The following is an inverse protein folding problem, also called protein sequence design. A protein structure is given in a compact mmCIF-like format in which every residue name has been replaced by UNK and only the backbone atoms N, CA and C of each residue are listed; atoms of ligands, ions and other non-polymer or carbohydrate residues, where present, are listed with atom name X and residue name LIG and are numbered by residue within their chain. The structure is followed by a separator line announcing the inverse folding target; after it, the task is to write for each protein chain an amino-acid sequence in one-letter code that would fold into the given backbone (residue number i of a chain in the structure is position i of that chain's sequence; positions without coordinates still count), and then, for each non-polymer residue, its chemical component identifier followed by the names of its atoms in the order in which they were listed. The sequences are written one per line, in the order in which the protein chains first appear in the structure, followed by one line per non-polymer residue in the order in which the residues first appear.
data_IF_020199993682
#
_entry.id   IF_020199993682
#
_cell.length_a   1.000
_cell.length_b   1.000
_cell.length_c   1.000
_cell.angle_alpha   90.00
_cell.angle_beta   90.00
_cell.angle_gamma   90.00
#
_symmetry.space_group_name_H-M   'P 1'
#
loop_
_entity.id
_entity.type
_entity.pdbx_description
1 polymer ?
#
# COMPACT_ATOMS: atom_id res chain seq x y z
N UNK A 1 -3.61 11.78 -16.31
CA UNK A 1 -2.86 11.22 -14.85
C UNK A 1 -1.79 12.03 -14.26
N UNK A 2 -2.11 12.15 -13.05
CA UNK A 2 -0.48 12.30 -12.38
C UNK A 2 -0.51 11.29 -10.98
N UNK A 3 0.93 11.14 -10.97
CA UNK A 3 1.04 10.58 -9.96
C UNK A 3 2.14 11.17 -8.52
N UNK A 4 1.84 11.00 -7.29
CA UNK A 4 2.89 11.61 -6.42
C UNK A 4 3.34 10.87 -5.50
N UNK A 5 4.54 10.53 -5.57
CA UNK A 5 5.22 9.87 -4.59
C UNK A 5 4.94 9.78 -2.83
N UNK A 6 4.58 9.25 -2.06
CA UNK A 6 4.02 9.74 -0.78
C UNK A 6 5.21 8.84 0.13
N UNK A 7 5.46 7.85 0.04
CA UNK A 7 6.96 7.40 0.71
C UNK A 7 7.71 6.65 -0.69
N UNK A 8 9.34 7.02 -0.51
CA UNK A 8 10.56 5.87 -1.26
C UNK A 8 11.53 5.91 -0.25
N UNK A 9 12.38 5.44 -1.31
CA UNK A 9 13.90 5.60 -0.24
C UNK A 9 14.33 6.66 0.05
N UNK A 10 13.97 7.89 -0.27
CA UNK A 10 14.71 9.05 -0.51
C UNK A 10 13.93 10.17 0.45
N UNK A 11 14.15 11.12 1.38
CA UNK A 11 13.21 12.22 1.77
C UNK A 11 13.53 13.34 1.20
N UNK A 12 12.78 14.33 1.09
CA UNK A 12 13.49 15.32 -0.06
C UNK A 12 12.47 16.58 0.62
N UNK A 13 13.24 17.52 1.19
CA UNK A 13 12.64 19.08 2.57
C UNK A 13 11.90 18.65 3.42
N UNK A 14 10.44 18.75 3.52
CA UNK A 14 10.38 18.42 4.46
C UNK A 14 9.31 16.70 4.49
N UNK A 15 9.58 16.23 3.55
CA UNK A 15 9.39 15.10 3.95
C UNK A 15 10.52 13.80 4.16
N UNK A 16 9.91 12.81 4.78
CA UNK A 16 10.96 12.01 5.22
C UNK A 16 10.81 11.10 4.54
N UNK A 17 12.09 10.22 4.10
CA UNK A 17 12.09 8.51 3.54
C UNK A 17 12.25 7.47 4.54
N UNK A 18 11.48 6.50 3.59
CA UNK A 18 12.17 4.76 4.52
C UNK A 18 11.96 3.93 3.40
N UNK A 19 12.70 2.93 3.78
CA UNK A 19 12.51 1.64 2.71
C UNK A 19 11.35 1.06 2.41
N UNK A 20 10.76 1.25 1.43
CA UNK A 20 9.74 1.13 0.68
C UNK A 20 9.10 2.19 0.05
N UNK A 21 7.90 1.45 -0.61
CA UNK A 21 7.04 2.72 -1.82
C UNK A 21 5.76 2.96 -1.40
N UNK A 22 4.95 3.97 -1.36
CA UNK A 22 3.52 4.64 -1.00
C UNK A 22 3.66 5.46 -2.38
N UNK A 23 2.44 5.69 -3.39
CA UNK A 23 2.23 6.20 -4.72
C UNK A 23 0.74 6.64 -4.46
N UNK A 24 0.19 7.66 -4.76
CA UNK A 24 -1.17 8.54 -4.93
C UNK A 24 -1.07 8.83 -6.38
N UNK A 25 -2.05 7.85 -6.46
CA UNK A 25 -2.64 8.46 -8.23
C UNK A 25 -4.01 8.89 -8.68
N UNK A 26 -3.75 9.88 -9.24
CA UNK A 26 -5.09 10.77 -9.46
C UNK A 26 -5.22 10.38 -11.06
N UNK A 27 -6.11 9.45 -11.81
CA UNK A 27 -6.37 8.79 -13.25
C UNK A 27 -8.17 8.95 -13.08
N UNK A 28 -8.09 10.09 -14.25
CA UNK A 28 -8.99 10.17 -15.10
C UNK A 28 -10.39 11.46 -13.27
N UNK A 29 -11.27 10.64 -12.84
CA UNK A 29 -12.04 10.79 -11.77
C UNK A 29 -11.55 10.27 -10.36
N UNK A 30 -10.62 9.37 -10.52
CA UNK A 30 -10.80 8.17 -9.70
C UNK A 30 -9.21 8.65 -8.56
N UNK A 31 -9.12 8.29 -7.35
CA UNK A 31 -8.10 8.25 -7.01
C UNK A 31 -7.73 6.81 -5.99
N UNK A 32 -6.46 7.07 -6.36
CA UNK A 32 -5.60 5.58 -6.32
C UNK A 32 -4.58 5.65 -5.00
N UNK A 33 -4.66 4.63 -4.18
CA UNK A 33 -3.02 4.17 -3.68
C UNK A 33 -2.45 3.33 -4.26
N UNK A 34 -1.24 3.11 -4.83
CA UNK A 34 -0.58 2.13 -4.77
C UNK A 34 0.71 1.99 -3.91
N UNK A 35 0.58 0.62 -3.28
CA UNK A 35 1.64 0.71 -1.81
C UNK A 35 1.56 1.93 -0.82
N UNK A 36 1.69 1.27 0.46
CA UNK A 36 1.56 1.51 1.26
C UNK A 36 2.97 1.85 2.36
N UNK A 37 3.64 1.57 1.85
CA UNK A 37 5.36 2.08 2.76
C UNK A 37 5.28 0.38 3.44
N UNK A 38 6.38 0.76 4.68
CA UNK A 38 6.45 0.11 5.57
C UNK A 38 6.37 0.52 6.83
N UNK A 39 5.72 1.61 7.21
CA UNK A 39 5.04 2.27 8.46
C UNK A 39 4.11 3.23 7.79
N UNK A 40 3.59 3.78 8.82
CA UNK A 40 2.44 5.21 8.68
C UNK A 40 3.11 6.73 8.05
N UNK A 41 4.90 6.33 7.58
CA UNK A 41 5.33 7.22 6.92
C UNK A 41 4.38 8.21 5.76
N UNK A 42 4.01 7.76 4.69
CA UNK A 42 3.30 7.94 4.09
C UNK A 42 1.86 8.53 4.04
N UNK A 43 1.45 8.22 5.65
CA UNK A 43 0.40 9.56 6.57
C UNK A 43 0.99 10.46 6.65
N UNK A 44 1.99 10.60 7.10
CA UNK A 44 2.60 11.80 7.60
C UNK A 44 2.84 13.01 6.52
N UNK A 45 3.40 11.99 5.07
CA UNK A 45 4.20 12.90 4.20
C UNK A 45 2.95 13.02 3.32
N UNK A 46 1.20 12.29 3.11
CA UNK A 46 0.22 13.04 2.66
C UNK A 46 -0.19 13.94 2.79
N UNK A 47 0.06 14.06 4.57
CA UNK A 47 -0.86 15.02 4.94
C UNK A 47 0.23 16.47 5.10
N UNK A 48 1.60 16.25 5.17
CA UNK A 48 2.20 17.37 4.49
C UNK A 48 2.09 18.20 3.08
N UNK A 49 1.60 17.01 2.73
CA UNK A 49 1.21 17.40 0.95
C UNK A 49 -0.07 17.77 1.02
N UNK A 50 -1.37 17.68 1.78
CA UNK A 50 -2.99 18.31 1.40
C UNK A 50 -3.18 17.02 0.66
N UNK A 51 -2.88 16.05 0.62
CA UNK A 51 -3.44 14.71 0.11
C UNK A 51 -4.26 13.96 1.04
N UNK A 52 -5.67 14.03 0.80
CA UNK A 52 -6.74 13.34 1.91
C UNK A 52 -7.20 11.77 1.25
N UNK A 53 -6.65 11.41 2.42
CA UNK A 53 -6.21 9.67 2.26
C UNK A 53 -7.45 9.32 2.49
N UNK A 54 -8.54 9.77 3.01
CA UNK A 54 -9.94 9.33 3.15
C UNK A 54 -10.85 9.22 2.05
N UNK A 55 -10.09 10.36 1.14
CA UNK A 55 -10.80 10.22 -0.40
C UNK A 55 -10.59 9.46 -1.76
N UNK A 56 -9.38 8.22 -1.10
CA UNK A 56 -8.90 7.44 -2.21
C UNK A 56 -10.11 6.49 -2.14
N UNK A 57 -10.32 5.80 -3.58
CA UNK A 57 -11.41 5.43 -4.44
C UNK A 57 -10.77 3.63 -3.92
N UNK A 58 -10.07 3.32 -4.09
CA UNK A 58 -9.24 2.30 -3.88
C UNK A 58 -7.98 2.47 -4.01
N UNK A 59 -6.98 0.89 -2.99
CA UNK A 59 -5.86 0.73 -3.44
C UNK A 59 -5.53 -0.36 -4.05
N UNK A 60 -4.18 -0.43 -4.70
CA UNK A 60 -3.29 -1.62 -4.99
C UNK A 60 -1.88 -2.49 -4.45
N UNK A 61 -2.01 -3.49 -4.12
CA UNK A 61 -0.52 -3.97 -3.71
C UNK A 61 0.06 -4.51 -4.40
N UNK A 62 1.39 -3.81 -4.86
CA UNK A 62 2.39 -4.10 -6.19
C UNK A 62 2.82 -5.57 -6.06
N UNK A 63 3.25 -6.20 -4.80
CA UNK A 63 3.51 -7.29 -3.89
C UNK A 63 3.34 -7.20 -2.65
N UNK A 64 3.74 -8.52 -1.77
CA UNK A 64 3.29 -8.44 -0.68
C UNK A 64 4.39 -8.49 0.87
N UNK A 65 5.84 -7.41 0.25
CA UNK A 65 6.87 -7.25 0.98
C UNK A 65 6.16 -6.24 1.72
N UNK A 66 6.72 -6.52 3.46
CA UNK A 66 6.53 -5.84 4.29
C UNK A 66 6.75 -3.95 4.29
N UNK A 67 7.74 -3.83 3.32
CA UNK A 67 8.21 -2.35 2.67
C UNK A 67 6.88 -1.64 2.02
N UNK A 68 5.70 -2.22 1.37
CA UNK A 68 4.86 -2.04 0.25
C UNK A 68 3.37 -2.42 1.15
N UNK A 69 3.69 -2.79 2.30
CA UNK A 69 2.22 -3.75 2.80
C UNK A 69 1.75 -3.51 4.19
N UNK A 70 2.78 -2.76 5.18
CA UNK A 70 2.63 -2.55 6.32
C UNK A 70 2.04 -1.52 6.26
N UNK A 71 1.86 -0.31 6.02
CA UNK A 71 1.52 0.74 6.03
C UNK A 71 -0.03 0.30 5.89
N UNK A 72 -0.80 -0.79 5.16
CA UNK A 72 -1.87 -1.07 5.30
C UNK A 72 -3.10 -0.49 6.38
N UNK A 73 -3.02 -0.66 7.41
CA UNK A 73 -3.43 -0.62 8.90
C UNK A 73 -3.50 0.58 9.27
N UNK A 74 -2.47 1.45 8.23
CA UNK A 74 -2.56 3.21 9.01
C UNK A 74 -3.49 3.39 8.04
N UNK A 75 -3.79 3.27 6.54
CA UNK A 75 -4.39 3.16 5.57
C UNK A 75 -5.77 3.28 6.23
N UNK A 76 -6.51 1.79 6.28
CA UNK A 76 -7.64 1.59 6.79
C UNK A 76 -7.93 2.25 7.92
N UNK A 77 -7.09 2.61 8.88
CA UNK A 77 -7.72 3.71 10.03
C UNK A 77 -8.14 4.99 9.50
N UNK A 78 -7.85 5.52 8.70
CA UNK A 78 -8.14 6.94 8.15
C UNK A 78 -9.30 6.56 6.66
N UNK A 79 -8.70 6.10 5.83
CA UNK A 79 -9.99 5.70 4.71
C UNK A 79 -10.90 4.49 5.01
N UNK A 80 -12.53 4.72 5.40
CA UNK A 80 -13.57 3.95 5.47
C UNK A 80 -14.07 3.19 4.66
N UNK A 81 -13.82 3.17 3.37
CA UNK A 81 -14.78 2.85 2.47
C UNK A 81 -13.61 1.80 1.34
N UNK A 82 -12.40 2.52 1.40
CA UNK A 82 -11.79 1.75 -0.23
C UNK A 82 -11.12 0.30 -0.03
N UNK A 83 -11.20 -0.15 -0.41
CA UNK A 83 -11.08 -1.87 -0.85
C UNK A 83 -9.47 -1.68 -1.44
N UNK A 84 -9.12 -2.45 -0.81
CA UNK A 84 -7.54 -2.89 -1.28
C UNK A 84 -7.32 -3.99 -2.38
N UNK A 85 -6.50 -4.15 -3.73
CA UNK A 85 -6.50 -4.90 -4.77
C UNK A 85 -5.50 -6.16 -4.28
N UNK A 86 -5.66 -7.20 -4.49
CA UNK A 86 -3.97 -8.09 -4.16
C UNK A 86 -3.95 -9.01 -4.90
N UNK A 87 -3.07 -9.67 -5.21
CA UNK A 87 -2.73 -10.84 -6.08
C UNK A 87 -3.23 -11.81 -5.37
N UNK A 88 -4.10 -13.21 -5.57
CA UNK A 88 -4.47 -14.23 -4.43
C UNK A 88 -3.21 -14.60 -4.20
N UNK A 89 -2.22 -14.90 -4.75
CA UNK A 89 -0.92 -15.58 -4.22
C UNK A 89 -0.12 -14.41 -3.53
N UNK A 90 -0.47 -13.34 -3.04
CA UNK A 90 0.37 -12.39 -2.28
C UNK A 90 1.07 -12.81 -1.04
N UNK A 91 0.34 -13.30 -0.01
CA UNK A 91 0.38 -13.71 0.76
C UNK A 91 1.82 -14.92 1.64
N UNK A 92 1.80 -15.71 0.04
CA UNK A 92 2.88 -16.83 -0.10
C UNK A 92 4.29 -16.90 -0.51
N UNK A 93 5.09 -17.34 0.19
CA UNK A 93 6.65 -17.03 -0.10
C UNK A 93 7.39 -16.37 -0.26
N UNK A 94 6.54 -15.20 0.73
CA UNK A 94 7.41 -14.00 1.06
C UNK A 94 8.63 -14.14 1.87
N UNK A 95 9.73 -15.22 1.80
CA UNK A 95 10.38 -15.52 2.67
C UNK A 95 12.19 -14.85 2.26
N UNK A 96 12.53 -14.35 3.49
CA UNK A 96 14.20 -13.86 2.91
C UNK A 96 14.87 -14.92 3.47
N UNK A 97 15.62 -15.25 2.86
CA UNK A 97 17.07 -16.48 3.03
C UNK A 97 18.31 -15.72 3.55
N UNK A 98 18.30 -15.37 5.11
CA UNK A 98 19.36 -14.90 5.99
C UNK A 98 20.22 -15.61 6.78
N UNK A 99 21.74 -15.50 6.65
CA UNK A 99 22.17 -16.57 8.14
C UNK A 99 21.94 -17.41 7.86
N UNK A 100 21.63 -18.67 6.63
CA UNK A 100 21.21 -19.67 7.17
C UNK A 100 19.55 -20.31 7.65
N UNK A 101 18.84 -19.33 7.76
CA UNK A 101 17.09 -18.81 8.34
C UNK A 101 16.40 -18.42 6.94
N UNK A 102 15.14 -19.03 6.93
CA UNK A 102 14.04 -18.20 6.25
C UNK A 102 13.40 -17.30 7.56
N UNK A 103 13.49 -15.91 6.86
CA UNK A 103 12.61 -15.17 7.99
C UNK A 103 11.29 -14.66 6.71
N UNK A 104 10.30 -14.85 7.78
CA UNK A 104 9.01 -14.08 6.49
C UNK A 104 9.32 -12.46 7.07
N UNK A 105 8.90 -11.99 5.56
CA UNK A 105 8.75 -10.64 5.17
C UNK A 105 7.79 -10.20 4.65
N UNK A 106 6.98 -10.68 4.27
CA UNK A 106 5.26 -10.53 3.91
C UNK A 106 5.03 -9.74 4.59
N UNK A 107 3.20 -9.18 3.99
CA UNK A 107 2.26 -8.73 4.53
C UNK A 107 2.03 -9.04 6.25
N UNK A 108 1.58 -8.69 7.24
CA UNK A 108 1.32 -9.24 8.34
C UNK A 108 0.24 -9.74 8.38
N UNK A 109 0.07 -11.20 9.15
CA UNK A 109 -1.11 -12.14 8.65
C UNK A 109 -2.47 -12.07 9.45
N UNK A 110 -2.07 -11.33 10.56
CA UNK A 110 -3.25 -10.44 10.99
C UNK A 110 -3.62 -9.16 10.82
N UNK A 111 -2.52 -8.56 9.85
CA UNK A 111 -3.69 -7.62 8.98
C UNK A 111 -4.58 -8.46 8.08
N UNK A 112 -4.54 -9.33 7.13
CA UNK A 112 -4.86 -10.05 6.46
C UNK A 112 -6.87 -10.18 7.02
N UNK A 113 -6.07 -10.70 7.73
CA UNK A 113 -7.83 -11.51 8.93
C UNK A 113 -8.77 -10.60 9.87
N UNK A 114 -7.62 -8.74 10.32
CA UNK A 114 -8.97 -8.19 10.54
C UNK A 114 -9.04 -7.18 9.60
N UNK A 115 -8.98 -7.00 7.97
CA UNK A 115 -9.27 -6.49 7.54
C UNK A 115 -9.63 -7.23 6.16
N UNK A 116 -10.49 -8.45 6.06
CA UNK A 116 -10.57 -9.35 5.23
C UNK A 116 -11.50 -8.78 4.32
N UNK A 117 -12.50 -8.06 4.83
CA UNK A 117 -13.81 -7.07 4.11
C UNK A 117 -13.36 -6.21 3.38
N UNK A 118 -12.54 -5.58 3.65
CA UNK A 118 -11.73 -4.83 3.26
C UNK A 118 -10.35 -5.04 1.88
N UNK A 119 -10.51 -6.09 1.99
CA UNK A 119 -9.65 -6.74 1.08
C UNK A 119 -10.37 -7.82 -0.81
N UNK A 120 -9.63 -7.59 -1.44
CA UNK A 120 -9.94 -7.96 -2.65
C UNK A 120 -8.78 -8.65 -3.42
N UNK A 121 -8.97 -9.81 -3.33
CA UNK A 121 -8.10 -11.07 -4.10
C UNK A 121 -8.21 -11.22 -5.82
N UNK A 122 -7.39 -10.91 -6.82
CA UNK A 122 -7.51 -11.14 -8.12
C UNK A 122 -7.06 -11.82 -8.29
N UNK A 123 -7.38 -12.28 -9.13
CA UNK A 123 -6.92 -14.28 -9.92
C UNK A 123 -6.62 -14.13 -11.21
N UNK A 124 -5.24 -12.80 -11.82
CA UNK A 124 -5.18 -12.57 -12.81
C UNK A 124 -5.42 -10.76 -13.40
N UNK A 125 -5.52 -11.02 -14.46
CA UNK A 125 -5.41 -9.56 -14.97
C UNK A 125 -7.35 -8.65 -14.57
N UNK A 126 -7.28 -7.69 -14.46
CA UNK A 126 -8.46 -7.35 -13.83
C UNK A 126 -8.58 -5.56 -14.19
N UNK A 127 -9.66 -5.46 -15.01
CA UNK A 127 -9.96 -3.93 -15.08
C UNK A 127 -10.30 -2.95 -13.73
N UNK A 128 -10.32 -2.63 -13.00
CA UNK A 128 -10.43 -1.60 -12.12
C UNK A 128 -11.43 -0.33 -11.91
N UNK A 129 -11.10 0.13 -12.94
CA UNK A 129 -11.71 1.52 -13.35
C UNK A 129 -12.13 1.36 -15.18
N UNK A 130 -12.68 2.17 -15.67
CA UNK A 130 -12.61 2.60 -16.75
C UNK A 130 -11.32 3.70 -17.14
N UNK A 131 -10.41 3.03 -18.60
CA UNK A 131 -9.21 3.69 -19.27
C UNK A 131 -8.29 2.52 -19.39
#
# INVERSE_FOLDING_TARGET
MKATVLADNIGEGPLAGEWGLSIYIEYENKKILLDTGASALFVENAKAMDIPLENIDFGILSHAHYDHANGMEYFFKRNRHAKFYLQKSCAENCYAYEEGRFRYIGIPKDLLTAYQDRLIYADGDAALCDG
#
